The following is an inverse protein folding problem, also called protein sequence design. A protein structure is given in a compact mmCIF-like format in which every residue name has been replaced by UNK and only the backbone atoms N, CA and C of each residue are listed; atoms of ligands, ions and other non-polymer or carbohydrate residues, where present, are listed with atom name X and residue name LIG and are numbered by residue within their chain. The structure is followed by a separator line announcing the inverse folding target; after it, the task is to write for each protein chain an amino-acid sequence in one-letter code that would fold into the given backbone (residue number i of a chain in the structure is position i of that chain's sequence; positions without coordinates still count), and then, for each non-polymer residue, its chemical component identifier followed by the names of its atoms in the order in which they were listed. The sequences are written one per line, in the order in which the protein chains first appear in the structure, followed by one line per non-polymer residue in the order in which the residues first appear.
data_IF_186972305148
#
_entry.id   IF_186972305148
#
_cell.length_a   1.000
_cell.length_b   1.000
_cell.length_c   1.000
_cell.angle_alpha   90.00
_cell.angle_beta   90.00
_cell.angle_gamma   90.00
#
_symmetry.space_group_name_H-M   'P 1'
#
loop_
_entity.id
_entity.type
_entity.pdbx_description
1 polymer ?
#
# COMPACT_ATOMS: atom_id res chain seq x y z
N UNK A 1 8.44 -3.96 -10.82
CA UNK A 1 6.53 -3.35 -10.53
C UNK A 1 6.80 -3.51 -8.80
N UNK A 2 6.51 -5.08 -8.75
CA UNK A 2 6.27 -5.59 -7.22
C UNK A 2 7.86 -5.10 -6.32
N UNK A 3 9.30 -5.53 -7.03
CA UNK A 3 10.02 -4.92 -5.84
C UNK A 3 10.56 -3.56 -6.45
N UNK A 4 9.86 -2.63 -7.32
CA UNK A 4 10.12 -1.55 -6.85
C UNK A 4 9.77 -1.18 -6.07
N UNK A 5 7.86 -0.95 -5.67
CA UNK A 5 6.80 -1.03 -4.81
C UNK A 5 8.13 -1.25 -3.19
N UNK A 6 8.40 -2.37 -2.98
CA UNK A 6 9.13 -3.02 -2.15
C UNK A 6 10.45 -2.41 -1.28
N UNK A 7 10.61 -1.56 -2.44
CA UNK A 7 12.03 -0.42 -2.15
C UNK A 7 11.65 0.95 -1.83
N UNK A 8 10.64 0.87 -2.92
CA UNK A 8 9.91 2.58 -2.66
C UNK A 8 9.34 2.80 -1.37
N UNK A 9 8.21 1.69 -0.90
CA UNK A 9 7.82 2.05 0.48
C UNK A 9 8.41 1.93 1.56
N UNK A 10 9.74 1.20 1.49
CA UNK A 10 10.99 0.71 2.51
C UNK A 10 10.41 -0.03 3.44
N UNK A 11 9.87 -1.03 2.56
CA UNK A 11 9.18 -2.35 3.35
C UNK A 11 10.37 -2.94 4.17
N UNK A 12 10.36 -2.90 5.73
CA UNK A 12 10.85 -3.83 6.45
C UNK A 12 10.50 -4.99 6.47
N UNK A 13 11.93 -6.18 6.22
CA UNK A 13 12.37 -7.58 6.20
C UNK A 13 11.87 -7.67 7.69
N UNK A 14 11.66 -8.96 7.26
CA UNK A 14 11.38 -9.93 8.38
C UNK A 14 10.19 -10.52 9.07
N UNK A 15 10.37 -11.61 10.06
CA UNK A 15 8.96 -12.29 10.33
C UNK A 15 8.23 -11.22 11.43
N UNK A 16 6.76 -11.62 11.02
CA UNK A 16 5.99 -10.55 12.09
C UNK A 16 5.28 -11.69 12.65
N UNK A 17 4.75 -11.92 13.54
CA UNK A 17 3.69 -12.46 14.89
C UNK A 17 2.09 -11.50 14.38
N UNK A 18 1.07 -12.63 13.88
CA UNK A 18 -0.29 -11.76 13.90
C UNK A 18 -0.48 -11.45 15.66
N UNK A 19 -1.08 -10.22 15.24
CA UNK A 19 -1.65 -9.40 16.50
C UNK A 19 -3.18 -10.49 17.27
N UNK A 20 -3.47 -10.98 18.37
CA UNK A 20 -4.41 -11.45 18.79
C UNK A 20 -5.30 -10.93 19.17
N UNK A 21 -5.51 -9.27 18.73
CA UNK A 21 -6.24 -8.41 19.32
C UNK A 21 -6.25 -7.80 18.11
N UNK A 22 -7.58 -6.71 17.52
CA UNK A 22 -6.98 -5.06 16.96
C UNK A 22 -6.07 -4.38 17.60
N UNK A 23 -5.59 -3.70 17.36
CA UNK A 23 -4.20 -3.00 17.88
C UNK A 23 -5.44 -1.41 18.91
N UNK A 24 -4.60 -1.07 19.98
CA UNK A 24 -5.95 -0.16 20.58
C UNK A 24 -4.36 1.23 20.70
N UNK A 25 -4.93 2.48 20.58
CA UNK A 25 -3.58 3.35 21.39
C UNK A 25 -2.84 2.83 22.57
N UNK A 26 -1.49 3.24 22.70
CA UNK A 26 -0.63 3.16 23.79
C UNK A 26 0.28 1.39 23.62
N UNK A 27 -0.41 0.56 22.45
CA UNK A 27 0.12 -0.54 22.18
C UNK A 27 1.54 -0.37 21.57
N UNK A 28 2.40 -1.33 21.89
CA UNK A 28 3.71 -1.00 21.27
C UNK A 28 3.62 -0.81 19.47
N UNK A 29 4.81 -0.53 18.59
CA UNK A 29 4.63 -0.54 17.63
C UNK A 29 4.73 -2.07 17.28
N UNK A 30 3.65 -2.40 16.38
CA UNK A 30 3.60 -3.58 15.85
C UNK A 30 3.42 -3.85 14.28
N UNK A 31 4.68 -4.08 13.79
CA UNK A 31 4.45 -4.34 11.41
C UNK A 31 3.98 -5.76 11.45
N UNK A 32 2.63 -5.13 11.08
CA UNK A 32 1.59 -6.73 10.33
C UNK A 32 2.60 -7.29 9.08
N UNK A 33 2.06 -8.62 9.42
CA UNK A 33 3.05 -8.74 8.33
C UNK A 33 2.36 -8.70 6.86
N UNK A 34 2.59 -9.36 5.39
CA UNK A 34 2.23 -9.16 4.58
C UNK A 34 1.01 -10.46 4.18
N UNK A 35 0.08 -9.69 3.53
CA UNK A 35 -1.22 -11.09 2.94
C UNK A 35 -0.50 -11.37 1.55
N UNK A 36 -1.31 -12.42 1.62
CA UNK A 36 -1.65 -12.86 0.22
C UNK A 36 -2.88 -13.20 -0.31
N UNK A 37 -3.47 -12.78 -1.54
CA UNK A 37 -4.78 -12.93 -2.01
C UNK A 37 -4.51 -14.28 -2.84
N UNK A 38 -5.25 -14.81 -2.90
CA UNK A 38 -5.28 -16.20 -4.58
C UNK A 38 -6.74 -15.86 -4.99
N UNK A 39 -7.09 -15.22 -6.49
CA UNK A 39 -8.23 -15.02 -6.99
C UNK A 39 -8.35 -16.19 -7.75
N UNK A 40 -9.25 -17.67 -7.49
CA UNK A 40 -9.68 -18.58 -8.69
C UNK A 40 -10.74 -17.69 -9.50
N UNK A 41 -11.09 -18.19 -10.94
CA UNK A 41 -11.51 -17.65 -12.16
C UNK A 41 -12.23 -19.24 -12.99
N UNK A 42 -13.16 -19.13 -13.01
CA UNK A 42 -13.57 -20.40 -14.12
C UNK A 42 -13.19 -20.44 -15.27
N UNK A 43 -12.15 -21.56 -16.07
CA UNK A 43 -11.60 -22.09 -16.88
C UNK A 43 -9.96 -21.51 -17.10
N UNK A 44 -9.60 -21.24 -15.62
CA UNK A 44 -7.99 -20.44 -15.63
C UNK A 44 -7.57 -22.14 -14.14
N UNK A 45 -6.56 -22.30 -14.50
CA UNK A 45 -5.94 -23.48 -14.21
C UNK A 45 -4.91 -23.20 -13.04
N UNK A 46 -4.45 -21.65 -12.72
CA UNK A 46 -3.41 -21.74 -11.54
C UNK A 46 -4.75 -20.29 -10.97
N UNK A 47 -5.01 -20.10 -9.69
CA UNK A 47 -5.45 -18.76 -9.21
C UNK A 47 -3.92 -17.37 -9.41
N UNK A 48 -5.03 -16.57 -9.17
CA UNK A 48 -4.57 -15.12 -9.43
C UNK A 48 -3.87 -14.63 -8.12
N UNK A 49 -2.37 -14.59 -8.12
CA UNK A 49 -2.00 -13.76 -6.97
C UNK A 49 -1.94 -12.52 -7.16
N UNK A 50 -2.65 -12.20 -5.61
CA UNK A 50 -2.17 -10.44 -4.95
C UNK A 50 -1.27 -10.37 -4.03
N UNK A 51 -0.88 -9.85 -3.79
CA UNK A 51 0.23 -9.40 -2.29
C UNK A 51 -0.52 -7.76 -1.89
N UNK A 52 -0.58 -7.79 -0.43
CA UNK A 52 -0.90 -6.82 0.51
C UNK A 52 -0.16 -6.71 0.80
N UNK A 53 0.61 -5.14 1.18
CA UNK A 53 1.56 -4.63 1.67
C UNK A 53 0.87 -3.66 2.84
N UNK A 54 1.67 -4.00 3.96
CA UNK A 54 1.33 -3.06 5.20
C UNK A 54 1.95 -1.64 5.39
N UNK A 55 1.04 -0.95 5.09
CA UNK A 55 1.29 0.67 5.41
C UNK A 55 1.88 1.52 6.27
N UNK A 56 0.37 0.75 7.30
CA UNK A 56 0.55 1.68 9.09
C UNK A 56 1.96 1.93 9.26
N UNK A 57 1.68 2.95 10.11
CA UNK A 57 2.85 3.31 10.75
C UNK A 57 3.57 4.20 10.01
N UNK A 58 3.77 4.19 8.83
CA UNK A 58 4.58 4.89 7.85
C UNK A 58 3.74 6.76 7.94
N UNK A 59 5.00 7.34 7.31
CA UNK A 59 4.15 8.56 7.70
C UNK A 59 3.34 8.83 6.19
N UNK A 60 2.32 9.73 6.32
CA UNK A 60 1.42 9.41 4.97
C UNK A 60 1.98 9.71 3.51
N UNK A 61 2.84 11.41 4.15
CA UNK A 61 3.36 11.74 3.27
C UNK A 61 4.76 11.16 2.48
N UNK A 62 5.39 10.12 3.27
CA UNK A 62 6.48 8.72 2.59
C UNK A 62 5.87 8.50 1.46
N UNK A 63 4.55 7.68 1.80
CA UNK A 63 4.14 6.80 1.47
C UNK A 63 3.29 7.33 -0.27
N UNK A 64 2.94 8.50 -0.24
CA UNK A 64 2.60 9.63 -0.98
C UNK A 64 3.66 10.02 -1.82
N UNK A 65 4.49 9.95 -1.11
CA UNK A 65 5.61 10.52 -2.37
C UNK A 65 6.04 9.30 -2.92
N UNK A 66 5.92 8.13 -2.13
CA UNK A 66 6.40 6.83 -3.24
C UNK A 66 5.75 6.18 -4.40
N UNK A 67 4.14 6.45 -3.81
CA UNK A 67 3.38 6.06 -4.91
C UNK A 67 3.57 7.14 -6.12
N UNK A 68 3.49 8.46 -5.59
CA UNK A 68 3.49 9.46 -6.96
C UNK A 68 4.70 9.15 -7.88
N UNK A 69 6.19 8.59 -7.40
CA UNK A 69 7.10 8.85 -7.99
C UNK A 69 7.17 7.04 -8.92
N UNK A 70 6.24 6.21 -8.08
CA UNK A 70 6.14 4.92 -8.94
C UNK A 70 4.90 5.17 -10.21
N UNK A 71 3.69 6.24 -9.91
CA UNK A 71 2.86 6.62 -10.86
C UNK A 71 3.19 7.02 -12.04
N UNK A 72 4.40 8.11 -11.88
CA UNK A 72 5.32 8.94 -12.79
C UNK A 72 6.37 8.31 -13.75
N UNK A 73 6.72 6.90 -13.05
CA UNK A 73 7.62 6.14 -14.16
C UNK A 73 6.86 5.19 -14.79
N UNK A 74 5.55 4.81 -14.02
CA UNK A 74 4.80 3.36 -15.26
C UNK A 74 3.80 4.07 -15.64
N UNK A 75 3.62 5.53 -16.41
CA UNK A 75 3.31 6.61 -17.16
C UNK A 75 1.85 7.04 -16.56
N UNK A 76 1.49 6.75 -15.38
CA UNK A 76 0.46 7.22 -14.64
C UNK A 76 0.12 8.60 -14.38
N UNK A 77 0.94 9.63 -15.65
CA UNK A 77 0.75 11.20 -15.49
C UNK A 77 -0.18 11.73 -14.51
N UNK A 78 -1.42 11.21 -15.03
CA UNK A 78 -3.19 11.87 -14.25
C UNK A 78 -2.98 11.59 -12.82
N UNK A 79 -2.50 10.47 -12.34
CA UNK A 79 -2.22 9.64 -11.29
C UNK A 79 -1.24 10.38 -10.35
N UNK A 80 -0.37 10.37 -10.69
CA UNK A 80 1.12 11.15 -10.50
C UNK A 80 0.86 12.70 -10.31
N UNK A 81 -0.16 13.32 -10.49
CA UNK A 81 -0.06 15.02 -10.94
C UNK A 81 -0.94 15.21 -9.40
N UNK A 82 -2.21 14.15 -8.87
CA UNK A 82 -3.45 14.46 -8.57
C UNK A 82 -3.09 13.91 -6.92
N UNK A 83 -2.84 12.79 -7.05
CA UNK A 83 -2.53 11.24 -5.84
C UNK A 83 -2.16 12.49 -4.31
N UNK A 84 -0.95 13.05 -4.66
CA UNK A 84 -1.25 13.88 -2.96
C UNK A 84 -2.16 14.77 -2.58
N UNK A 85 -1.97 15.50 -3.54
CA UNK A 85 -3.46 16.38 -3.40
C UNK A 85 -4.74 15.85 -3.14
N UNK A 86 -4.46 14.93 -3.57
CA UNK A 86 -6.45 14.17 -3.08
C UNK A 86 -5.63 13.66 -1.83
N UNK A 87 -4.77 13.46 -1.16
CA UNK A 87 -4.31 12.77 -0.11
C UNK A 87 -4.40 13.66 1.10
N UNK A 88 -4.15 14.66 0.87
CA UNK A 88 -4.19 15.81 1.56
C UNK A 88 -5.86 16.60 1.55
N UNK A 89 -6.60 16.39 0.66
CA UNK A 89 -8.11 17.00 0.68
C UNK A 89 -8.88 16.20 1.73
N UNK A 90 -8.57 14.83 1.89
CA UNK A 90 -9.13 14.34 2.75
C UNK A 90 -9.10 14.15 4.03
N UNK A 91 -8.18 14.72 4.40
CA UNK A 91 -7.40 15.16 6.11
C UNK A 91 -7.67 16.28 6.44
N UNK A 92 -8.15 18.02 6.13
CA UNK A 92 -7.38 19.11 6.62
C UNK A 92 -7.76 19.05 7.66
N UNK A 93 -6.28 20.62 7.84
CA UNK A 93 -5.97 20.45 9.23
C UNK A 93 -5.31 19.76 9.78
N UNK A 94 -4.76 18.38 9.00
CA UNK A 94 -3.75 17.03 9.73
C UNK A 94 -2.64 17.55 9.19
N UNK A 95 -1.17 16.83 9.94
CA UNK A 95 -0.30 17.38 9.80
C UNK A 95 0.49 15.83 8.89
N UNK A 96 0.48 15.84 7.57
CA UNK A 96 0.41 14.57 6.99
C UNK A 96 1.96 13.69 6.99
N UNK A 97 2.68 14.77 7.50
CA UNK A 97 4.32 14.89 7.52
C UNK A 97 4.63 14.14 8.38
N UNK A 98 3.73 13.73 9.94
CA UNK A 98 3.95 13.32 10.93
C UNK A 98 2.61 11.84 11.28
N UNK A 99 1.66 12.11 10.64
CA UNK A 99 0.00 11.08 10.56
C UNK A 99 0.80 9.69 10.30
N UNK A 100 0.03 8.91 10.74
CA UNK A 100 0.69 7.55 9.85
C UNK A 100 -0.29 6.77 10.10
N UNK A 101 -1.76 6.62 10.32
CA UNK A 101 -2.59 5.94 10.34
C UNK A 101 -3.81 6.52 9.44
N UNK A 102 -3.81 6.93 8.22
CA UNK A 102 -4.58 6.78 7.20
C UNK A 102 -4.84 6.09 5.81
N UNK A 103 -3.49 5.71 5.64
CA UNK A 103 -3.36 4.46 4.50
C UNK A 103 -2.53 3.10 4.94
N UNK A 104 -3.47 2.17 5.42
CA UNK A 104 -3.55 1.12 5.69
C UNK A 104 -3.01 0.33 5.39
N UNK A 105 -2.89 -0.11 3.44
CA UNK A 105 -2.16 -0.95 3.21
C UNK A 105 -2.70 -1.17 1.38
N UNK A 106 -1.78 -1.79 1.04
CA UNK A 106 -1.33 -1.37 -0.30
C UNK A 106 -1.44 -3.14 -1.28
N UNK A 107 -2.97 -2.90 -2.00
CA UNK A 107 -2.37 -4.42 -2.64
C UNK A 107 -1.95 -4.17 -4.24
N UNK A 108 -1.38 -5.10 -4.81
CA UNK A 108 -0.62 -4.76 -5.71
C UNK A 108 -0.75 -6.06 -6.57
N UNK A 109 -1.40 -6.73 -7.88
CA UNK A 109 -1.54 -7.84 -8.34
C UNK A 109 -0.98 -7.20 -10.30
N UNK A 110 -0.82 -8.12 -10.77
CA UNK A 110 -0.39 -8.52 -12.20
C UNK A 110 -0.80 -9.44 -13.46
N UNK A 111 -1.03 -9.01 -14.21
CA UNK A 111 -1.14 -9.70 -15.62
C UNK A 111 -0.90 -9.01 -16.65
N UNK A 112 0.05 -9.87 -17.52
CA UNK A 112 0.54 -9.23 -18.97
C UNK A 112 -0.42 -8.73 -19.95
N UNK A 113 -1.78 -8.89 -19.27
CA UNK A 113 -3.50 -8.69 -20.46
C UNK A 113 -3.64 -7.06 -19.95
N UNK A 114 -3.74 -7.15 -18.57
CA UNK A 114 -4.26 -6.09 -18.06
C UNK A 114 -3.20 -4.98 -17.21
N UNK A 115 -2.23 -5.43 -17.27
CA UNK A 115 -0.74 -4.14 -16.45
C UNK A 115 -1.05 -4.37 -15.20
N UNK A 116 -0.26 -3.85 -14.10
CA UNK A 116 -0.42 -3.29 -13.05
C UNK A 116 -1.76 -2.96 -12.01
N UNK A 117 -2.43 -4.02 -11.18
CA UNK A 117 -3.22 -3.17 -10.90
C UNK A 117 -3.25 -3.05 -9.34
N UNK A 118 -3.44 -1.96 -8.66
CA UNK A 118 -2.73 -1.46 -7.51
C UNK A 118 -4.05 -0.93 -6.74
N UNK A 119 -4.06 -0.87 -5.55
CA UNK A 119 -5.43 -0.58 -4.47
C UNK A 119 -4.56 -0.12 -3.27
N UNK A 120 -5.13 1.40 -2.85
CA UNK A 120 -4.65 1.55 -1.67
C UNK A 120 -6.40 1.50 -0.69
N UNK A 121 -5.91 0.62 0.86
CA UNK A 121 -6.90 1.20 1.75
C UNK A 121 -6.63 1.90 2.50
N UNK A 122 -7.46 3.16 3.00
CA UNK A 122 -7.59 3.97 3.49
C UNK A 122 -8.31 4.12 5.10
N UNK A 123 -8.37 4.57 5.87
CA UNK A 123 -8.96 4.37 7.52
C UNK A 123 -10.24 5.39 7.48
#
# INVERSE_FOLDING_TARGET
MLRELWKDLCIVEGKRSLPDRPTQPGDPETRMPCLLNYEMSPGKTSPHAEVILPSHRDPEMRIANALTAFFKRHGMQNQSATYTNNLKSYYPGKDLDVATDHQAWLSFSYTKKKGPYLTMYYH
#
